data_IF_160769177219
#
_entry.id   IF_160769177219
#
_cell.length_a   1.000
_cell.length_b   1.000
_cell.length_c   1.000
_cell.angle_alpha   90.00
_cell.angle_beta   90.00
_cell.angle_gamma   90.00
#
_symmetry.space_group_name_H-M   'P 1'
#
loop_
_entity.id
_entity.type
_entity.pdbx_description
1 polymer ?
#
# COMPACT_ATOMS: atom_id res chain seq x y z
N UNK A 1 -10.93 14.04 17.42
CA UNK A 1 -11.87 12.68 16.67
C UNK A 1 -11.70 12.41 15.31
N UNK A 2 -11.15 13.48 14.36
CA UNK A 2 -11.32 13.21 13.00
C UNK A 2 -10.32 12.10 12.21
N UNK A 3 -8.95 12.37 13.28
CA UNK A 3 -7.76 11.76 12.79
C UNK A 3 -7.89 10.42 13.04
N UNK A 4 -8.77 9.92 14.03
CA UNK A 4 -8.70 8.30 14.44
C UNK A 4 -9.90 7.76 13.16
N UNK A 5 -10.83 8.63 12.98
CA UNK A 5 -11.76 7.84 12.11
C UNK A 5 -10.87 7.74 10.99
N UNK A 6 -10.24 9.05 10.11
CA UNK A 6 -9.43 8.67 9.66
C UNK A 6 -8.15 7.26 8.91
N UNK A 7 -7.73 7.17 10.17
CA UNK A 7 -7.07 6.01 10.39
C UNK A 7 -7.63 5.16 9.98
N UNK A 8 -8.39 4.55 11.25
CA UNK A 8 -9.58 3.71 11.01
C UNK A 8 -9.96 3.29 9.54
N UNK A 9 -10.76 4.41 9.23
CA UNK A 9 -11.60 4.09 8.16
C UNK A 9 -10.51 4.27 6.69
N UNK A 10 -10.06 5.20 6.39
CA UNK A 10 -8.94 4.69 5.28
C UNK A 10 -7.99 4.66 4.87
N UNK A 11 -7.17 4.39 5.94
CA UNK A 11 -6.30 3.19 5.83
C UNK A 11 -6.39 1.78 6.27
N UNK A 12 -7.54 1.24 6.35
CA UNK A 12 -7.63 0.10 6.48
C UNK A 12 -7.62 -0.79 4.99
N UNK A 13 -8.46 0.03 4.17
CA UNK A 13 -8.62 -0.54 3.11
C UNK A 13 -7.25 -1.15 2.05
N UNK A 14 -5.95 0.11 2.12
CA UNK A 14 -5.31 -0.34 1.66
C UNK A 14 -3.98 -1.06 2.39
N UNK A 15 -4.05 -0.86 3.74
CA UNK A 15 -3.22 -1.75 4.70
C UNK A 15 -3.61 -3.40 4.50
N UNK A 16 -5.04 -3.59 4.72
CA UNK A 16 -5.54 -4.81 3.98
C UNK A 16 -4.82 -5.81 3.19
N UNK A 17 -5.33 -4.73 2.14
CA UNK A 17 -4.86 -5.52 -0.20
C UNK A 17 -3.24 -5.39 0.23
N UNK A 18 -2.82 -4.34 0.64
CA UNK A 18 -1.13 -4.64 1.07
C UNK A 18 -0.58 -5.72 2.10
N UNK A 19 -1.24 -6.10 3.20
CA UNK A 19 -1.12 -6.97 4.12
C UNK A 19 -1.29 -8.35 3.02
N UNK A 20 -1.89 -8.79 2.14
CA UNK A 20 -2.18 -9.64 1.54
C UNK A 20 -1.89 -9.88 0.50
N UNK A 21 -1.15 -8.63 -0.56
CA UNK A 21 -0.04 -8.38 -1.64
C UNK A 21 1.09 -9.06 -1.50
N UNK A 22 1.51 -8.27 -0.24
CA UNK A 22 2.71 -8.94 0.46
C UNK A 22 2.86 -10.29 0.87
N UNK A 23 2.06 -10.98 1.26
CA UNK A 23 1.65 -12.68 1.97
C UNK A 23 2.06 -13.19 0.39
N UNK A 24 0.99 -13.30 -0.11
CA UNK A 24 1.34 -13.48 -1.41
C UNK A 24 2.37 -13.69 -2.25
N UNK A 25 2.89 -12.47 -1.91
CA UNK A 25 4.48 -12.24 -2.60
C UNK A 25 5.06 -12.90 -2.05
N UNK A 26 5.68 -13.41 -0.58
CA UNK A 26 6.34 -14.40 0.10
C UNK A 26 5.97 -15.64 -0.29
N UNK A 27 4.41 -16.08 -0.22
CA UNK A 27 3.97 -17.60 -0.81
C UNK A 27 4.36 -18.03 -2.09
N UNK A 28 4.47 -16.72 -2.70
CA UNK A 28 4.42 -17.33 -4.47
C UNK A 28 5.99 -17.39 -4.60
N UNK A 29 7.12 -17.33 -3.90
CA UNK A 29 8.46 -18.00 -4.48
C UNK A 29 9.10 -19.35 -4.52
N UNK A 30 9.88 -19.77 -5.10
CA UNK A 30 10.17 -20.86 -5.13
C UNK A 30 11.03 -21.87 -4.21
N UNK A 31 10.55 -23.15 -3.86
CA UNK A 31 11.47 -24.15 -3.24
C UNK A 31 12.96 -23.40 -3.13
N UNK A 32 13.18 -23.26 -4.27
CA UNK A 32 14.86 -22.66 -4.59
C UNK A 32 15.10 -21.85 -3.56
N UNK A 33 14.37 -20.54 -3.91
CA UNK A 33 14.18 -19.25 -3.19
C UNK A 33 14.20 -19.63 -1.55
N UNK A 34 13.48 -20.33 -1.33
CA UNK A 34 13.57 -20.97 0.69
C UNK A 34 14.56 -21.70 0.89
N UNK A 35 14.78 -22.11 0.28
CA UNK A 35 16.09 -23.00 0.46
C UNK A 35 17.54 -22.00 0.72
N UNK A 36 17.78 -20.83 0.17
CA UNK A 36 18.31 -19.78 0.56
C UNK A 36 19.11 -19.02 -1.35
N UNK A 37 18.48 -19.73 -2.36
CA UNK A 37 18.85 -18.95 -3.58
C UNK A 37 18.26 -17.84 -3.98
N UNK A 38 18.55 -16.78 -2.93
CA UNK A 38 17.42 -15.75 -3.23
C UNK A 38 17.36 -14.99 -4.42
N UNK A 39 17.98 -15.22 -6.09
CA UNK A 39 18.17 -15.15 -6.78
C UNK A 39 17.17 -15.69 -7.35
N UNK A 40 16.28 -16.43 -7.33
CA UNK A 40 15.26 -16.98 -7.95
C UNK A 40 14.37 -16.61 -7.66
N UNK A 41 14.51 -14.82 -6.92
CA UNK A 41 13.36 -14.21 -6.52
C UNK A 41 11.88 -14.08 -8.11
N UNK A 42 10.55 -13.75 -7.57
CA UNK A 42 9.44 -13.99 -8.36
C UNK A 42 8.82 -12.16 -7.86
N UNK A 43 9.03 -11.55 -8.18
CA UNK A 43 8.44 -10.43 -8.15
C UNK A 43 8.91 -9.46 -9.28
N UNK A 44 7.72 -8.71 -9.73
CA UNK A 44 7.65 -7.68 -10.81
C UNK A 44 8.19 -6.12 -10.15
N UNK A 45 7.95 -5.74 -9.12
CA UNK A 45 8.35 -4.30 -8.29
C UNK A 45 9.77 -4.37 -8.21
N UNK A 46 10.60 -3.28 -8.93
CA UNK A 46 11.76 -3.47 -8.72
C UNK A 46 12.64 -3.07 -7.82
N UNK A 47 11.97 -2.88 -7.05
CA UNK A 47 12.46 -2.55 -5.48
C UNK A 47 12.22 -3.65 -4.58
N UNK A 48 10.91 -4.13 -4.53
CA UNK A 48 10.61 -5.59 -3.70
C UNK A 48 11.37 -6.62 -4.34
N UNK A 49 11.76 -6.88 -5.77
CA UNK A 49 12.79 -7.38 -6.28
C UNK A 49 14.01 -7.16 -5.50
N UNK A 50 14.25 -5.85 -5.76
CA UNK A 50 16.20 -5.79 -5.43
C UNK A 50 16.16 -6.17 -3.36
N UNK A 51 15.07 -6.01 -2.80
CA UNK A 51 15.01 -6.34 -1.66
C UNK A 51 15.21 -8.05 -0.96
N UNK A 52 14.66 -8.83 -1.98
CA UNK A 52 13.36 -9.78 -1.81
C UNK A 52 15.19 -10.45 -2.41
N UNK A 53 16.08 -10.34 -3.13
CA UNK A 53 17.55 -10.80 -3.92
C UNK A 53 18.03 -11.11 -2.99
N UNK A 54 18.14 -9.90 -1.97
CA UNK A 54 18.66 -9.73 -0.83
C UNK A 54 18.38 -10.52 0.42
N UNK A 55 17.31 -10.44 1.14
CA UNK A 55 16.97 -11.24 2.04
C UNK A 55 15.24 -11.50 2.42
N UNK A 56 14.32 -12.29 2.60
CA UNK A 56 13.31 -12.31 2.46
C UNK A 56 12.75 -10.91 3.86
N UNK A 57 13.57 -11.14 5.01
CA UNK A 57 13.20 -10.31 5.82
C UNK A 57 13.86 -8.56 5.55
N UNK A 58 14.85 -8.31 4.32
CA UNK A 58 14.57 -6.96 3.83
C UNK A 58 13.44 -6.57 3.06
N UNK A 59 12.92 -7.66 2.50
CA UNK A 59 11.34 -7.03 1.77
C UNK A 59 10.47 -7.02 2.80
N UNK A 60 10.67 -7.98 3.85
CA UNK A 60 9.40 -7.43 5.01
C UNK A 60 9.52 -6.35 5.83
N UNK A 61 10.48 -5.60 6.06
CA UNK A 61 11.28 -4.21 6.49
C UNK A 61 10.46 -3.22 5.16
N UNK A 62 11.18 -3.29 4.37
CA UNK A 62 10.96 -2.66 3.03
C UNK A 62 9.48 -2.90 3.20
N UNK A 63 8.66 -3.47 3.03
CA UNK A 63 7.02 -3.32 2.54
C UNK A 63 6.65 -2.54 4.21
N UNK A 64 6.96 -3.28 5.10
CA UNK A 64 6.47 -2.24 6.61
C UNK A 64 6.49 -0.60 6.40
N UNK A 65 8.21 -0.17 6.06
CA UNK A 65 8.38 1.06 5.47
C UNK A 65 7.33 1.41 4.23
N UNK A 66 7.24 1.17 3.66
CA UNK A 66 6.17 1.37 2.62
C UNK A 66 4.96 1.60 3.35
N UNK A 67 4.38 0.72 4.07
CA UNK A 67 3.17 0.56 5.07
C UNK A 67 3.09 2.11 5.47
N UNK A 68 4.22 2.61 6.18
CA UNK A 68 4.45 3.55 7.05
C UNK A 68 4.03 4.92 6.10
N UNK A 69 4.94 4.87 4.97
CA UNK A 69 4.64 6.21 3.87
C UNK A 69 3.40 6.08 3.56
N UNK A 70 2.61 5.50 2.96
CA UNK A 70 1.41 5.77 2.36
C UNK A 70 0.19 6.12 4.04
N UNK A 71 0.29 5.58 4.81
CA UNK A 71 -0.33 5.79 6.31
C UNK A 71 -0.20 7.03 6.51
N UNK A 72 1.46 7.58 6.55
CA UNK A 72 1.85 9.12 6.68
C UNK A 72 1.18 10.18 5.90
N UNK A 73 1.25 9.53 4.44
CA UNK A 73 0.26 10.40 3.37
C UNK A 73 -1.00 10.42 3.72
N UNK A 74 -1.56 9.47 4.03
CA UNK A 74 -2.96 9.51 4.07
C UNK A 74 -3.47 10.44 5.47
N UNK A 75 -2.45 10.01 6.63
CA UNK A 75 -2.74 11.02 7.87
C UNK A 75 -2.45 12.49 7.95
N UNK A 76 -1.33 13.05 6.92
CA UNK A 76 -0.89 14.47 6.88
C UNK A 76 -1.89 14.84 6.02
N UNK A 77 -2.04 14.09 4.69
CA UNK A 77 -2.69 15.02 3.50
C UNK A 77 -3.81 15.89 3.43
N UNK A 78 -3.89 16.65 3.01
CA UNK A 78 -5.69 17.22 2.91
C UNK A 78 -6.51 16.16 2.64
N UNK A 79 -7.80 16.53 2.50
CA UNK A 79 -8.87 15.38 2.64
C UNK A 79 -8.50 14.86 1.42
N UNK A 80 -8.80 15.66 0.18
CA UNK A 80 -9.24 15.01 -1.34
C UNK A 80 -7.94 14.07 -1.55
N UNK A 81 -6.30 14.71 -1.32
CA UNK A 81 -5.42 14.01 -1.60
C UNK A 81 -5.12 12.61 -0.66
N UNK A 82 -6.05 13.24 0.54
CA UNK A 82 -5.71 11.35 1.45
C UNK A 82 -6.88 10.78 0.54
N UNK A 83 -7.57 10.85 0.33
CA UNK A 83 -8.68 9.86 -0.40
C UNK A 83 -8.15 9.18 -1.66
N UNK A 84 -7.29 9.85 -2.29
CA UNK A 84 -6.88 9.61 -3.77
C UNK A 84 -5.92 8.90 -3.30
N UNK A 85 -5.07 9.13 -2.59
CA UNK A 85 -4.31 7.81 -2.09
C UNK A 85 -4.51 6.40 -1.48
N UNK A 86 -5.19 6.68 -0.84
CA UNK A 86 -5.98 5.31 -0.02
C UNK A 86 -6.99 4.67 -1.23
N UNK A 87 -7.56 5.35 -2.21
CA UNK A 87 -8.07 4.65 -3.51
C UNK A 87 -6.82 4.33 -4.57
N UNK A 88 -6.26 4.91 -4.76
CA UNK A 88 -4.46 4.66 -5.50
C UNK A 88 -4.14 3.57 -5.11
N UNK A 89 -3.69 3.48 -3.72
CA UNK A 89 -2.71 2.16 -2.78
C UNK A 89 -3.85 0.83 -2.81
N UNK A 90 -5.12 1.18 -2.69
CA UNK A 90 -5.88 -0.09 -2.74
C UNK A 90 -6.07 -0.81 -4.09
N UNK A 91 -6.03 -0.10 -5.38
CA UNK A 91 -6.13 -0.12 -6.19
C UNK A 91 -4.92 -1.16 -6.73
N UNK A 92 -3.90 -0.59 -6.40
CA UNK A 92 -2.49 -1.01 -6.27
C UNK A 92 -2.31 -2.16 -5.90
N UNK A 93 -2.05 -2.71 -5.20
CA UNK A 93 -2.27 -4.03 -3.90
C UNK A 93 -3.41 -4.97 -4.59
N UNK A 94 -4.62 -4.65 -4.37
CA UNK A 94 -5.69 -5.56 -5.40
C UNK A 94 -5.47 -6.00 -6.79
N UNK A 95 -4.68 -5.21 -7.71
CA UNK A 95 -3.67 -5.16 -8.83
C UNK A 95 -2.74 -6.48 -8.43
N UNK A 96 -2.34 -5.95 -7.91
CA UNK A 96 -1.11 -6.70 -7.04
C UNK A 96 -1.21 -8.56 -6.64
N UNK A 97 -2.32 -8.44 -5.94
CA UNK A 97 -2.84 -9.90 -5.01
C UNK A 97 -3.41 -10.22 -6.53
N UNK A 98 -4.12 -9.40 -7.26
CA UNK A 98 -4.67 -10.49 -8.73
C UNK A 98 -3.71 -11.30 -9.16
N UNK A 99 -2.57 -10.81 -9.38
CA UNK A 99 -1.17 -10.90 -10.42
C UNK A 99 -1.02 -12.64 -9.97
N UNK A 100 -1.07 -12.41 -8.51
CA UNK A 100 -0.82 -13.53 -7.76
C UNK A 100 -1.63 -15.05 -8.10
N UNK A 101 -2.65 -14.39 -7.78
CA UNK A 101 -3.89 -15.03 -7.89
C UNK A 101 -3.99 -15.62 -9.47
N UNK A 102 -3.97 -15.07 -10.38
CA UNK A 102 -3.79 -15.65 -11.59
C UNK A 102 -2.95 -16.41 -12.09
N UNK A 103 -1.78 -16.07 -12.00
CA UNK A 103 -0.52 -16.52 -12.78
C UNK A 103 0.64 -17.24 -12.32
N UNK A 104 0.24 -17.30 -10.29
CA UNK A 104 1.14 -18.15 -9.89
C UNK A 104 0.53 -19.32 -8.93
N UNK A 105 -0.94 -18.86 -8.62
CA UNK A 105 -1.58 -20.27 -7.70
C UNK A 105 -2.89 -20.75 -8.00
N UNK A 106 -3.25 -19.93 -9.72
CA UNK A 106 -3.54 -20.43 -10.90
C UNK A 106 -5.74 -20.69 -10.03
N UNK A 107 -5.97 -19.79 -9.25
CA UNK A 107 -7.44 -19.73 -8.44
C UNK A 107 -8.11 -19.08 -9.54
N UNK A 108 -8.03 -18.56 -11.04
CA UNK A 108 -8.36 -18.42 -11.88
C UNK A 108 -9.77 -17.43 -11.71
N UNK A 109 -10.50 -16.85 -12.78
CA UNK A 109 -10.76 -15.45 -13.12
C UNK A 109 -12.04 -15.25 -11.51
N UNK A 110 -12.73 -16.10 -11.44
CA UNK A 110 -13.33 -15.59 -10.07
C UNK A 110 -12.95 -15.79 -8.70
N UNK A 111 -12.26 -16.01 -8.65
CA UNK A 111 -11.17 -15.49 -7.24
C UNK A 111 -10.85 -13.91 -7.67
N UNK A 112 -10.13 -13.62 -8.75
CA UNK A 112 -9.98 -12.45 -8.61
C UNK A 112 -11.26 -11.40 -8.71
N UNK A 113 -12.59 -11.56 -9.23
CA UNK A 113 -13.78 -11.12 -9.33
C UNK A 113 -13.72 -11.13 -7.82
N UNK A 114 -14.13 -11.80 -6.56
CA UNK A 114 -14.38 -11.86 -5.09
C UNK A 114 -13.09 -10.56 -4.83
N UNK A 115 -11.87 -10.92 -4.84
CA UNK A 115 -11.05 -9.88 -4.75
C UNK A 115 -11.22 -8.55 -4.71
N UNK A 116 -11.84 -8.59 -6.02
CA UNK A 116 -12.08 -6.61 -6.95
C UNK A 116 -13.21 -6.51 -5.83
N UNK A 117 -14.34 -7.44 -5.60
CA UNK A 117 -15.51 -7.10 -5.14
C UNK A 117 -15.46 -6.92 -3.46
N UNK A 118 -14.79 -7.78 -2.76
CA UNK A 118 -14.11 -7.22 -1.35
C UNK A 118 -13.29 -6.24 -1.24
N UNK A 119 -12.48 -5.54 -2.41
CA UNK A 119 -11.41 -4.18 -2.15
C UNK A 119 -12.95 -3.00 -2.20
N UNK A 120 -13.74 -3.47 -3.28
CA UNK A 120 -14.59 -2.71 -3.79
C UNK A 120 -15.74 -2.14 -2.63
N UNK A 121 -15.88 -3.28 -1.71
CA UNK A 121 -16.70 -2.91 -0.23
C UNK A 121 -15.44 -2.47 0.53
N UNK A 122 -14.65 -2.86 0.76
CA UNK A 122 -13.94 -2.55 1.92
C UNK A 122 -14.06 -1.08 1.33
N UNK A 123 -13.18 -0.24 0.74
CA UNK A 123 -13.24 1.05 0.27
C UNK A 123 -14.81 1.92 0.30
N UNK A 124 -15.31 1.45 0.26
CA UNK A 124 -17.38 1.86 -0.01
C UNK A 124 -17.57 2.17 1.83
N UNK A 125 -17.46 1.37 2.22
CA UNK A 125 -17.50 1.22 3.64
C UNK A 125 -16.30 1.84 4.34
N UNK A 126 -15.17 2.36 3.84
CA UNK A 126 -14.29 2.99 4.54
C UNK A 126 -14.22 4.92 3.98
N UNK A 127 -15.11 4.97 3.14
CA UNK A 127 -15.35 6.26 2.54
C UNK A 127 -16.82 6.30 3.59
N UNK A 128 -17.63 5.67 3.27
CA UNK A 128 -18.87 5.91 3.83
C UNK A 128 -18.49 6.59 5.37
N UNK A 129 -18.17 5.67 5.90
CA UNK A 129 -17.44 5.68 7.43
C UNK A 129 -16.44 7.25 8.10
N UNK A 130 -15.22 7.27 7.13
CA UNK A 130 -14.12 7.86 7.19
C UNK A 130 -13.72 9.40 6.52
N UNK A 131 -15.02 10.02 5.78
CA UNK A 131 -15.09 10.81 4.75
C UNK A 131 -16.42 11.45 5.69
N UNK A 132 -16.38 12.24 6.33
CA UNK A 132 -17.82 13.08 6.95
C UNK A 132 -18.24 14.20 5.59
N UNK A 133 -19.05 14.55 5.96
CA UNK A 133 -19.23 15.40 4.09
C UNK A 133 -18.60 17.00 4.98
N UNK A 134 -18.50 17.23 6.12
CA UNK A 134 -17.72 18.34 6.18
C UNK A 134 -16.22 18.40 7.02
N UNK A 135 -15.40 18.74 5.98
CA UNK A 135 -14.13 18.65 5.94
C UNK A 135 -13.38 19.59 6.94
N UNK A 136 -14.14 20.13 7.37
CA UNK A 136 -13.74 21.74 8.31
C UNK A 136 -13.32 21.81 9.19
N UNK A 137 -13.87 20.92 9.60
CA UNK A 137 -13.08 20.33 11.47
C UNK A 137 -11.78 19.42 11.18
N UNK A 138 -11.62 18.72 10.39
CA UNK A 138 -10.09 17.83 10.33
C UNK A 138 -9.32 18.96 10.09
N UNK A 139 -9.32 20.04 8.58
CA UNK A 139 -8.41 20.96 8.32
C UNK A 139 -8.12 21.85 9.50
N UNK A 140 -8.88 22.22 10.16
CA UNK A 140 -8.54 23.44 11.44
C UNK A 140 -7.47 22.42 12.23
N UNK A 141 -7.40 21.68 12.87
CA UNK A 141 -6.77 21.09 13.47
C UNK A 141 -5.37 20.42 12.48
N UNK A 142 -5.14 20.37 10.98
CA UNK A 142 -4.05 20.03 10.35
C UNK A 142 -3.30 21.70 10.27
N UNK A 143 -4.21 22.75 10.23
CA UNK A 143 -3.70 23.57 10.13
C UNK A 143 -2.60 24.32 10.75
N UNK A 144 -3.00 24.37 11.97
CA UNK A 144 -1.86 24.55 13.39
C UNK A 144 0.02 24.86 13.09
N UNK A 145 0.43 23.40 12.15
CA UNK A 145 1.63 23.67 11.88
C UNK A 145 1.85 23.70 10.21
N UNK A 146 1.54 24.13 9.77
CA UNK A 146 1.92 23.97 8.17
C UNK A 146 3.27 23.39 7.54
N UNK A 147 4.50 24.11 7.67
CA UNK A 147 5.45 23.69 7.60
C UNK A 147 6.13 22.52 7.56
N UNK A 148 6.19 22.27 9.19
CA UNK A 148 6.65 20.84 9.07
C UNK A 148 5.63 19.74 8.63
N UNK A 149 4.33 19.91 8.16
CA UNK A 149 3.70 18.56 7.54
C UNK A 149 3.88 19.05 6.40
N UNK A 150 4.08 19.81 5.56
CA UNK A 150 4.26 19.76 4.31
C UNK A 150 5.66 19.42 4.00
N UNK A 151 6.53 19.79 4.41
CA UNK A 151 7.74 18.74 4.76
C UNK A 151 7.83 17.36 4.75
N UNK A 152 7.10 16.91 5.90
CA UNK A 152 6.72 15.61 5.68
C UNK A 152 5.93 14.81 4.67
N UNK A 153 4.68 15.20 4.25
CA UNK A 153 4.28 15.01 3.24
C UNK A 153 5.41 15.09 1.88
N UNK A 154 6.21 16.21 1.59
CA UNK A 154 7.13 16.38 0.62
C UNK A 154 7.88 14.86 0.39
N UNK A 155 8.46 15.11 1.51
CA UNK A 155 9.91 13.93 2.22
C UNK A 155 9.36 12.51 2.00
N UNK A 156 7.88 11.97 2.56
CA UNK A 156 7.35 10.81 1.87
C UNK A 156 6.94 10.64 0.69
N UNK A 157 6.54 11.56 0.13
CA UNK A 157 5.79 11.42 -1.33
C UNK A 157 7.19 11.60 -2.18
N UNK A 158 8.50 12.22 -1.99
CA UNK A 158 10.03 12.20 -2.61
C UNK A 158 10.65 10.29 -2.35
N UNK A 159 10.04 9.97 -0.98
CA UNK A 159 10.13 8.55 -0.79
C UNK A 159 9.47 7.21 -1.86
N UNK A 160 8.28 7.51 -1.65
CA UNK A 160 7.15 6.77 -2.46
C UNK A 160 7.79 6.92 -4.25
N UNK A 161 8.24 7.93 -4.47
CA UNK A 161 8.74 8.18 -6.29
C UNK A 161 9.77 7.87 -6.51
N UNK A 162 10.91 7.47 -5.14
CA UNK A 162 12.01 7.07 -5.04
C UNK A 162 12.22 5.56 -5.11
N UNK A 163 11.29 5.26 -4.29
CA UNK A 163 11.14 3.26 -4.08
C UNK A 163 10.61 2.70 -5.23
N UNK A 164 9.81 3.78 -6.66
CA UNK A 164 8.92 2.72 -7.57
C UNK A 164 9.23 3.52 -8.46
N UNK A 165 9.60 4.86 -8.88
CA UNK A 165 9.66 5.16 -9.94
C UNK A 165 10.87 5.64 -10.30
N UNK A 166 12.11 5.57 -9.52
CA UNK A 166 13.59 5.95 -9.51
C UNK A 166 13.87 4.76 -10.61
N UNK A 167 14.98 5.05 -11.63
CA UNK A 167 15.33 4.03 -12.49
C UNK A 167 16.67 2.89 -11.60
N UNK A 168 16.17 1.58 -11.47
CA UNK A 168 17.27 0.94 -11.22
C UNK A 168 17.74 0.22 -12.48
N UNK A 169 19.16 0.35 -12.46
CA UNK A 169 20.13 -0.56 -12.94
C UNK A 169 19.63 -1.92 -12.80
N UNK A 170 18.21 -2.76 -13.55
CA UNK A 170 18.43 -4.18 -13.71
C UNK A 170 19.13 -5.51 -13.79
#
# INVERSE_FOLDING_TARGET
MATRLRLYALCLPPLALAVLDGALTLAGQSEAYWAGDYRQVNEMSPTFHHLLTSHPLAFAVGFAAWMAVFVGLILLLPATLALLVAIAVTFGHTAGAATWLLWRFYFGYQACNLLILVSALLLTLAIRIGWPANPTEAQRLLAARPLWRWTLIAALGALGVWLFLWPRAA
#
